data_IF_961226661576
#
_entry.id   IF_961226661576
#
_cell.length_a   1.000
_cell.length_b   1.000
_cell.length_c   1.000
_cell.angle_alpha   90.00
_cell.angle_beta   90.00
_cell.angle_gamma   90.00
#
_symmetry.space_group_name_H-M   'P 1'
#
loop_
_entity.id
_entity.type
_entity.pdbx_description
1 polymer ?
#
# COMPACT_ATOMS: atom_id res chain seq x y z
N UNK A 1 -8.25 -27.43 -1.38
CA UNK A 1 -7.03 -26.48 -1.58
C UNK A 1 -6.92 -25.52 -3.19
N UNK A 2 -8.00 -25.61 -3.87
CA UNK A 2 -7.65 -25.16 -5.18
C UNK A 2 -8.40 -23.73 -5.53
N UNK A 3 -7.99 -22.79 -5.71
CA UNK A 3 -8.40 -21.66 -5.70
C UNK A 3 -7.76 -20.80 -6.68
N UNK A 4 -8.26 -21.24 -7.91
CA UNK A 4 -7.55 -20.58 -9.56
C UNK A 4 -7.48 -19.14 -9.27
N UNK A 5 -8.15 -18.22 -8.84
CA UNK A 5 -9.12 -16.82 -8.45
C UNK A 5 -7.53 -16.50 -8.13
N UNK A 6 -7.00 -16.83 -6.85
CA UNK A 6 -6.24 -16.39 -6.07
C UNK A 6 -4.43 -16.56 -6.93
N UNK A 7 -4.14 -18.05 -7.18
CA UNK A 7 -2.83 -18.09 -8.26
C UNK A 7 -3.27 -16.94 -9.40
N UNK A 8 -4.19 -16.77 -10.13
CA UNK A 8 -4.17 -15.70 -11.22
C UNK A 8 -4.00 -14.50 -10.69
N UNK A 9 -3.67 -14.12 -9.72
CA UNK A 9 -3.86 -12.89 -8.77
C UNK A 9 -2.40 -12.18 -9.26
N UNK A 10 -1.68 -13.30 -8.10
CA UNK A 10 -0.21 -13.57 -8.72
C UNK A 10 0.27 -13.62 -9.63
N UNK A 11 -0.15 -14.56 -10.77
CA UNK A 11 0.42 -14.53 -11.80
C UNK A 11 0.04 -13.13 -12.66
N UNK A 12 -1.26 -12.61 -12.86
CA UNK A 12 -1.75 -11.01 -13.15
C UNK A 12 -0.74 -9.87 -13.37
N UNK A 13 -0.31 -9.97 -11.73
CA UNK A 13 0.47 -8.93 -11.33
C UNK A 13 1.74 -8.77 -11.34
N UNK A 14 2.28 -10.52 -12.01
CA UNK A 14 3.89 -10.75 -12.27
C UNK A 14 4.04 -11.05 -13.88
N UNK A 15 3.16 -10.29 -14.42
CA UNK A 15 2.91 -10.44 -15.72
C UNK A 15 3.36 -11.76 -16.26
N UNK A 16 2.37 -12.69 -16.06
CA UNK A 16 2.34 -14.56 -15.94
C UNK A 16 3.88 -15.33 -15.41
N UNK A 17 4.78 -13.89 -15.63
CA UNK A 17 6.35 -14.93 -15.09
C UNK A 17 5.32 -16.01 -13.45
N UNK A 18 5.54 -17.60 -13.69
CA UNK A 18 5.34 -18.11 -13.19
C UNK A 18 6.25 -18.24 -11.53
N UNK A 19 7.58 -18.07 -11.91
CA UNK A 19 8.51 -17.77 -10.83
C UNK A 19 8.73 -17.06 -9.94
N UNK A 20 8.21 -15.80 -10.27
CA UNK A 20 7.93 -14.28 -9.39
C UNK A 20 6.73 -14.75 -9.02
N UNK A 21 5.63 -14.93 -9.45
CA UNK A 21 4.24 -15.33 -8.77
C UNK A 21 4.40 -16.29 -7.49
N UNK A 22 4.76 -17.08 -8.00
CA UNK A 22 5.25 -18.64 -6.91
C UNK A 22 6.23 -17.61 -5.90
N UNK A 23 6.86 -16.92 -6.24
CA UNK A 23 8.17 -16.26 -5.06
C UNK A 23 7.63 -15.34 -4.29
N UNK A 24 6.80 -14.82 -5.44
CA UNK A 24 5.69 -13.74 -4.02
C UNK A 24 4.51 -14.37 -3.24
N UNK A 25 4.05 -15.26 -3.74
CA UNK A 25 3.06 -16.07 -3.00
C UNK A 25 3.57 -16.60 -1.78
N UNK A 26 5.07 -17.03 -1.55
CA UNK A 26 5.45 -17.72 -0.55
C UNK A 26 6.07 -16.51 0.09
N UNK A 27 6.07 -15.15 -0.71
CA UNK A 27 6.23 -13.92 0.85
C UNK A 27 5.27 -13.37 1.24
N UNK A 28 4.39 -13.45 0.24
CA UNK A 28 3.02 -12.74 0.67
C UNK A 28 2.44 -14.08 1.94
N UNK A 29 2.56 -15.56 1.98
CA UNK A 29 2.08 -15.98 3.12
C UNK A 29 3.00 -15.83 4.28
N UNK A 30 4.05 -15.49 4.36
CA UNK A 30 5.18 -15.08 5.25
C UNK A 30 4.83 -13.97 6.05
N UNK A 31 4.28 -12.92 5.50
CA UNK A 31 4.35 -11.68 6.05
C UNK A 31 2.57 -11.32 6.42
N UNK A 32 1.48 -12.42 6.04
CA UNK A 32 0.18 -13.09 5.97
C UNK A 32 0.56 -13.23 7.54
N UNK A 33 1.26 -14.02 7.57
CA UNK A 33 2.00 -15.46 9.27
C UNK A 33 2.24 -14.25 9.98
N UNK A 34 3.02 -13.05 9.99
CA UNK A 34 3.13 -12.62 10.90
C UNK A 34 2.21 -11.63 11.02
N UNK A 35 1.18 -10.27 9.81
CA UNK A 35 0.39 -9.83 10.60
C UNK A 35 -0.79 -10.58 11.09
N UNK A 36 -1.25 -11.48 10.91
CA UNK A 36 -2.67 -12.21 11.54
C UNK A 36 -2.46 -14.01 12.37
N UNK A 37 -1.19 -14.25 12.55
CA UNK A 37 -1.09 -15.74 12.94
C UNK A 37 -1.35 -16.73 12.11
N UNK A 38 -1.35 -17.80 12.75
CA UNK A 38 -1.55 -19.30 12.18
C UNK A 38 -2.89 -19.32 11.70
N UNK A 39 -3.59 -19.21 12.56
CA UNK A 39 -5.19 -19.39 12.09
C UNK A 39 -5.86 -18.73 11.06
N UNK A 40 -5.36 -17.33 10.83
CA UNK A 40 -5.63 -16.64 9.53
C UNK A 40 -4.86 -16.76 8.02
N UNK A 41 -3.77 -17.85 7.85
CA UNK A 41 -3.02 -17.50 7.02
C UNK A 41 -3.71 -18.37 5.89
N UNK A 42 -4.62 -19.53 6.10
CA UNK A 42 -5.27 -19.98 5.14
C UNK A 42 -7.08 -19.46 4.51
N UNK A 43 -7.30 -18.79 5.26
CA UNK A 43 -8.61 -17.86 5.34
C UNK A 43 -8.37 -16.17 4.52
N UNK A 44 -9.35 -16.07 3.87
CA UNK A 44 -9.41 -14.36 3.48
C UNK A 44 -9.94 -13.74 4.41
N UNK A 45 -9.00 -12.48 4.64
CA UNK A 45 -8.78 -11.72 6.32
C UNK A 45 -10.06 -10.86 5.89
N UNK A 46 -11.06 -10.27 6.69
CA UNK A 46 -12.20 -9.75 6.67
C UNK A 46 -12.73 -8.44 7.59
N UNK A 47 -13.18 -8.41 7.75
CA UNK A 47 -13.27 -6.75 8.21
C UNK A 47 -13.44 -7.09 10.22
N UNK A 48 -14.35 -8.49 10.01
CA UNK A 48 -13.97 -9.04 11.68
C UNK A 48 -12.87 -9.38 12.12
N UNK A 49 -11.53 -9.30 11.23
CA UNK A 49 -10.40 -10.44 11.43
C UNK A 49 -9.79 -8.68 12.30
N UNK A 50 -10.34 -7.53 11.61
CA UNK A 50 -9.53 -6.78 12.86
C UNK A 50 -9.81 -5.85 13.61
N UNK A 51 -8.79 -6.01 14.82
CA UNK A 51 -9.22 -5.19 15.89
C UNK A 51 -9.82 -3.64 16.02
N UNK A 52 -10.01 -3.12 17.06
CA UNK A 52 -10.73 -1.75 17.02
C UNK A 52 -10.05 -0.61 16.86
N UNK A 53 -8.54 -1.04 17.10
CA UNK A 53 -7.02 -0.02 16.45
C UNK A 53 -6.93 -0.51 15.00
N UNK A 54 -7.08 -1.60 14.27
CA UNK A 54 -6.95 -1.52 12.98
C UNK A 54 -7.89 -1.03 12.41
N UNK A 55 -9.29 -1.15 13.11
CA UNK A 55 -10.25 -0.17 12.40
C UNK A 55 -10.43 1.49 12.63
N UNK A 56 -10.03 1.57 13.30
CA UNK A 56 -9.48 3.33 13.58
C UNK A 56 -8.47 3.64 12.15
N UNK A 57 -7.50 2.98 12.26
CA UNK A 57 -6.78 2.91 11.27
C UNK A 57 -7.53 3.03 9.30
N UNK A 58 -8.36 2.52 9.99
CA UNK A 58 -9.37 2.75 8.45
C UNK A 58 -10.76 4.01 8.25
N UNK A 59 -11.06 4.19 9.55
CA UNK A 59 -12.58 4.90 9.57
C UNK A 59 -12.01 6.05 9.50
N UNK A 60 -10.92 6.33 9.77
CA UNK A 60 -9.94 7.78 9.81
C UNK A 60 -10.06 8.38 8.49
N UNK A 61 -9.84 7.03 7.48
CA UNK A 61 -9.20 7.24 5.96
C UNK A 61 -7.99 7.12 5.81
N UNK A 62 -6.51 6.97 6.59
CA UNK A 62 -5.16 6.30 6.31
C UNK A 62 -4.90 6.34 5.09
N UNK A 63 -5.71 5.16 4.51
CA UNK A 63 -5.56 4.60 2.77
C UNK A 63 -7.29 4.69 2.43
N UNK A 64 -7.33 4.95 1.38
CA UNK A 64 -8.67 5.60 0.55
C UNK A 64 -8.33 5.11 -0.96
N UNK A 65 -9.51 4.38 -1.42
CA UNK A 65 -9.57 4.07 -2.73
C UNK A 65 -10.65 4.81 -3.16
N UNK A 66 -10.24 5.87 -4.16
CA UNK A 66 -11.14 7.18 -4.90
C UNK A 66 -11.73 6.34 -5.97
N UNK A 67 -12.98 6.45 -5.79
CA UNK A 67 -14.37 6.41 -6.87
C UNK A 67 -13.73 6.12 -8.55
N UNK A 68 -13.22 7.09 -8.62
CA UNK A 68 -12.65 7.35 -10.32
C UNK A 68 -11.14 6.99 -10.22
N UNK A 69 -10.62 6.29 -11.48
CA UNK A 69 -9.75 5.63 -11.69
C UNK A 69 -9.21 6.88 -12.75
N UNK A 70 -7.40 6.88 -12.86
CA UNK A 70 -7.10 7.23 -13.95
C UNK A 70 -6.83 7.77 -15.54
N UNK A 71 -6.56 8.50 -16.12
CA UNK A 71 -7.02 7.83 -17.69
C UNK A 71 -7.00 6.76 -17.82
N UNK A 72 -6.10 6.37 -17.34
CA UNK A 72 -5.07 4.58 -17.89
C UNK A 72 -5.89 3.85 -17.45
N UNK A 73 -7.31 4.03 -16.55
CA UNK A 73 -7.89 2.93 -15.96
C UNK A 73 -7.47 2.38 -14.50
N UNK A 74 -6.52 2.80 -14.49
CA UNK A 74 -5.65 2.63 -13.17
C UNK A 74 -6.17 2.98 -11.81
N UNK A 75 -6.71 2.09 -10.82
CA UNK A 75 -6.95 2.67 -9.27
C UNK A 75 -6.05 3.25 -8.69
N UNK A 76 -6.97 4.29 -7.95
CA UNK A 76 -5.93 4.91 -7.63
C UNK A 76 -6.17 4.83 -5.89
N UNK A 77 -4.97 4.71 -5.08
CA UNK A 77 -5.36 4.74 -3.51
C UNK A 77 -4.74 6.11 -3.07
N UNK A 78 -5.45 6.96 -2.14
CA UNK A 78 -4.81 8.08 -1.64
C UNK A 78 -4.32 7.57 -0.42
N UNK A 79 -3.50 8.24 0.42
CA UNK A 79 -2.72 8.36 1.60
C UNK A 79 -2.42 9.09 2.37
N UNK A 80 -3.18 9.66 3.19
CA UNK A 80 -2.74 11.13 4.26
C UNK A 80 -2.28 11.01 5.32
N UNK A 81 -0.68 11.34 5.70
CA UNK A 81 -0.26 10.74 6.25
C UNK A 81 -1.17 11.62 7.89
N UNK A 82 -1.47 12.77 7.73
CA UNK A 82 -1.91 13.43 9.00
C UNK A 82 -3.34 13.02 9.34
N UNK A 83 -4.07 11.70 8.38
CA UNK A 83 -5.34 11.14 8.65
C UNK A 83 -4.55 9.80 9.73
N UNK A 84 -3.36 9.09 9.71
CA UNK A 84 -2.56 8.36 10.08
C UNK A 84 -2.50 7.92 11.75
N UNK A 85 -3.62 7.26 12.26
CA UNK A 85 -3.55 7.05 13.33
C UNK A 85 -3.74 5.57 13.88
N UNK A 86 -2.49 5.17 15.17
CA UNK A 86 -2.76 3.41 15.25
C UNK A 86 -1.79 3.20 16.33
N UNK A 87 -2.44 2.45 17.37
CA UNK A 87 -1.56 2.46 18.68
C UNK A 87 -0.17 1.78 18.34
N UNK A 88 0.00 0.91 17.32
CA UNK A 88 1.12 -0.29 17.27
C UNK A 88 1.28 -0.08 15.57
N UNK A 89 2.53 -0.20 15.37
CA UNK A 89 3.05 0.07 13.38
C UNK A 89 2.01 -1.30 13.27
N UNK A 90 1.88 -2.55 14.11
CA UNK A 90 0.96 -3.74 13.12
C UNK A 90 -0.47 -3.19 12.63
N UNK A 91 -0.55 -2.28 13.50
CA UNK A 91 -2.66 -1.74 12.93
C UNK A 91 -2.29 -1.35 11.95
N UNK A 92 -1.83 -0.44 11.45
CA UNK A 92 -1.83 0.19 9.84
C UNK A 92 -1.01 -0.73 9.29
N UNK A 93 -0.63 -1.62 9.17
CA UNK A 93 0.22 -2.57 8.57
C UNK A 93 -1.33 -3.55 7.91
N UNK A 94 -1.39 -4.18 8.68
CA UNK A 94 -3.25 -4.72 8.99
C UNK A 94 -4.38 -4.22 7.86
N UNK A 95 -4.32 -2.60 8.25
CA UNK A 95 -5.19 -2.09 7.76
C UNK A 95 -5.15 -1.44 6.28
N UNK A 96 -3.60 -1.47 5.84
CA UNK A 96 -2.98 -1.67 4.25
C UNK A 96 -3.08 -2.95 3.98
N UNK A 97 -2.91 -3.75 4.31
CA UNK A 97 -3.23 -5.01 3.69
C UNK A 97 -4.52 -5.40 3.30
N UNK A 98 -5.83 -5.06 4.38
CA UNK A 98 -6.61 -5.64 4.02
C UNK A 98 -7.20 -4.82 2.69
N UNK A 99 -7.18 -2.98 3.13
CA UNK A 99 -7.23 -2.30 1.74
C UNK A 99 -6.65 -2.68 0.52
N UNK A 100 -5.39 -3.41 0.22
CA UNK A 100 -4.80 -3.54 -0.89
C UNK A 100 -5.62 -4.91 -1.50
N UNK A 101 -5.88 -5.52 -0.28
CA UNK A 101 -6.22 -7.14 -0.76
C UNK A 101 -7.77 -7.07 -1.48
N UNK A 102 -8.54 -5.90 -0.34
CA UNK A 102 -9.96 -5.63 -1.09
C UNK A 102 -10.08 -4.99 -2.60
N UNK A 103 -8.60 -3.84 -2.94
CA UNK A 103 -8.77 -3.65 -4.47
C UNK A 103 -8.26 -4.83 -5.29
N UNK A 104 -7.37 -5.70 -4.99
CA UNK A 104 -6.99 -6.75 -5.29
C UNK A 104 -7.88 -8.39 -5.78
N UNK A 105 -9.28 -7.91 -4.99
CA UNK A 105 -10.50 -8.64 -5.17
C UNK A 105 -10.87 -8.25 -7.31
N UNK A 106 -10.82 -7.42 -7.42
CA UNK A 106 -10.78 -6.58 -8.95
C UNK A 106 -10.05 -6.95 -9.88
N UNK A 107 -10.20 -8.24 -10.83
CA UNK A 107 -9.25 -8.20 -11.76
C UNK A 107 -8.84 -7.38 -12.44
N UNK A 108 -9.57 -6.04 -13.04
CA UNK A 108 -8.99 -5.17 -13.72
C UNK A 108 -8.08 -4.08 -12.73
N UNK A 109 -8.05 -3.70 -11.44
CA UNK A 109 -7.03 -3.57 -10.76
C UNK A 109 -5.97 -4.50 -11.22
N UNK A 110 -5.82 -5.78 -11.07
CA UNK A 110 -4.57 -6.76 -11.29
C UNK A 110 -4.42 -6.81 -12.14
N UNK A 111 -5.10 -5.95 -13.63
CA UNK A 111 -4.49 -6.11 -14.68
C UNK A 111 -3.85 -4.75 -15.37
N UNK A 112 -4.73 -4.10 -15.04
CA UNK A 112 -4.19 -2.11 -15.05
C UNK A 112 -3.14 -1.46 -14.20
N UNK A 113 -2.92 -2.20 -12.81
CA UNK A 113 -2.07 -1.84 -11.83
C UNK A 113 -2.94 -0.54 -10.91
N UNK A 114 -2.45 -0.05 -9.75
CA UNK A 114 -3.00 0.75 -8.73
C UNK A 114 -1.81 1.87 -8.91
N UNK A 115 -2.08 3.28 -8.79
CA UNK A 115 -1.71 4.74 -8.43
C UNK A 115 -1.54 4.71 -6.92
N UNK A 116 -0.23 5.11 -6.20
CA UNK A 116 -0.42 4.94 -5.04
C UNK A 116 -0.21 7.01 -4.53
N UNK A 117 -0.79 7.60 -4.43
CA UNK A 117 -0.87 9.05 -3.77
C UNK A 117 -0.63 9.39 -2.44
N UNK A 118 0.63 9.42 -2.27
CA UNK A 118 0.55 10.25 -0.77
C UNK A 118 0.44 11.78 -0.69
N UNK A 119 -0.02 12.24 0.34
CA UNK A 119 -0.56 13.63 0.52
C UNK A 119 -0.13 14.19 1.94
N UNK A 120 0.85 15.08 1.84
CA UNK A 120 1.30 15.48 2.76
C UNK A 120 1.40 17.45 2.22
N UNK A 121 0.98 17.68 1.83
CA UNK A 121 0.88 19.38 1.89
C UNK A 121 0.28 19.92 2.99
N UNK A 122 0.69 21.05 3.28
CA UNK A 122 0.36 21.71 4.49
C UNK A 122 0.13 20.78 5.48
N UNK A 123 0.64 19.75 5.98
CA UNK A 123 0.46 18.52 6.42
C UNK A 123 1.34 18.74 7.93
N UNK A 124 1.71 19.26 8.89
CA UNK A 124 2.54 19.53 9.55
C UNK A 124 2.50 17.71 10.51
N UNK A 125 2.86 16.72 10.62
CA UNK A 125 2.94 15.57 11.58
C UNK A 125 2.57 16.35 12.60
N UNK A 126 1.55 15.76 13.25
CA UNK A 126 1.31 16.25 15.07
C UNK A 126 2.29 15.58 15.88
N UNK A 127 3.46 14.93 15.75
CA UNK A 127 4.40 14.29 16.19
C UNK A 127 5.74 14.26 15.57
N UNK A 128 6.80 13.53 15.95
CA UNK A 128 7.44 13.08 14.83
C UNK A 128 7.29 11.77 13.84
N UNK A 129 8.23 12.19 12.81
CA UNK A 129 7.39 11.43 11.59
C UNK A 129 8.24 9.84 11.86
N UNK A 130 7.27 8.81 12.02
CA UNK A 130 7.34 7.29 11.92
C UNK A 130 8.00 6.56 10.92
N UNK A 131 9.68 7.03 11.30
CA UNK A 131 10.07 6.36 9.66
C UNK A 131 10.06 4.74 9.88
N UNK A 132 9.63 3.97 10.44
CA UNK A 132 9.97 2.80 10.95
C UNK A 132 8.77 2.41 10.19
N UNK A 133 7.63 2.49 10.57
CA UNK A 133 6.06 2.38 9.95
C UNK A 133 6.32 2.44 8.30
N UNK A 134 6.87 3.73 7.81
CA UNK A 134 6.77 4.12 6.62
C UNK A 134 8.23 3.05 5.85
N UNK A 135 8.84 2.33 6.99
CA UNK A 135 9.96 1.34 6.34
C UNK A 135 9.14 0.10 6.34
N UNK A 136 8.29 -0.03 7.31
CA UNK A 136 7.46 -1.58 7.30
C UNK A 136 6.32 -1.59 6.04
N UNK A 137 5.86 -0.43 5.57
CA UNK A 137 5.04 -0.06 4.84
C UNK A 137 5.53 -0.40 3.39
N UNK A 138 6.87 -0.01 3.57
CA UNK A 138 7.50 -0.03 1.66
C UNK A 138 7.90 -1.56 1.54
N UNK A 139 8.02 -2.01 2.82
CA UNK A 139 8.63 -3.82 2.86
C UNK A 139 7.21 -4.70 2.44
N UNK A 140 6.08 -4.58 2.91
CA UNK A 140 4.77 -5.06 2.81
C UNK A 140 4.05 -4.61 1.30
N UNK A 141 4.20 -3.44 1.09
CA UNK A 141 4.14 -3.32 -0.54
C UNK A 141 4.96 -4.36 -1.34
N UNK A 142 5.89 -4.83 -0.89
CA UNK A 142 6.61 -5.51 -1.85
C UNK A 142 5.88 -6.96 -2.08
N UNK A 143 5.84 -7.34 -0.81
CA UNK A 143 5.09 -8.86 -0.62
C UNK A 143 3.24 -9.05 -1.26
N UNK A 144 3.08 -7.83 -1.23
CA UNK A 144 1.66 -7.57 -1.63
C UNK A 144 1.52 -7.96 -3.02
N UNK A 145 0.24 -8.31 -3.72
CA UNK A 145 -0.05 -9.11 -4.96
C UNK A 145 -0.46 -7.61 -5.64
N UNK A 146 0.47 -6.69 -5.88
CA UNK A 146 -0.17 -5.12 -6.32
C UNK A 146 1.37 -4.68 -7.25
N UNK A 147 0.70 -4.67 -8.50
CA UNK A 147 1.10 -3.96 -9.55
C UNK A 147 1.28 -2.72 -9.35
N UNK A 148 2.31 -1.87 -8.33
CA UNK A 148 2.09 -0.55 -8.74
C UNK A 148 2.43 0.27 -9.93
N UNK A 149 2.17 0.48 -10.34
CA UNK A 149 2.13 1.84 -11.45
C UNK A 149 2.92 2.67 -11.78
N UNK A 150 2.09 3.64 -10.23
CA UNK A 150 2.75 5.00 -9.58
C UNK A 150 2.55 5.37 -8.87
N UNK A 151 3.71 5.99 -8.12
CA UNK A 151 4.15 6.18 -6.85
C UNK A 151 3.96 7.83 -6.51
N UNK A 152 2.73 8.79 -6.49
CA UNK A 152 2.91 10.16 -6.09
C UNK A 152 3.12 10.72 -4.90
N UNK A 153 3.96 11.43 -4.66
CA UNK A 153 4.25 12.14 -3.17
C UNK A 153 4.28 13.89 -3.23
N UNK A 154 3.20 14.09 -2.67
CA UNK A 154 3.03 15.57 -3.08
C UNK A 154 3.75 15.97 -1.13
N UNK A 155 4.26 16.90 -1.03
CA UNK A 155 4.66 17.44 0.24
C UNK A 155 5.00 18.94 0.47
N UNK A 156 4.84 20.20 1.40
CA UNK A 156 5.14 21.32 1.69
C UNK A 156 6.20 21.59 2.47
N UNK A 157 6.45 20.73 3.49
CA UNK A 157 7.55 20.54 4.04
C UNK A 157 9.09 20.18 4.54
N UNK A 158 9.81 20.28 4.82
CA UNK A 158 11.33 19.69 4.27
C UNK A 158 11.22 18.35 5.43
N UNK A 159 10.65 17.62 5.74
CA UNK A 159 10.57 16.77 6.67
C UNK A 159 10.02 15.43 6.09
N UNK A 160 9.27 15.94 4.45
CA UNK A 160 8.85 15.05 3.69
C UNK A 160 9.91 14.86 3.04
N UNK A 161 10.56 15.44 2.62
CA UNK A 161 11.57 15.73 1.44
C UNK A 161 12.56 13.86 2.18
N UNK A 162 13.02 14.01 3.69
CA UNK A 162 13.83 12.78 3.71
C UNK A 162 12.62 11.15 3.74
N UNK A 163 11.65 11.97 3.83
CA UNK A 163 11.02 10.94 3.47
C UNK A 163 10.98 9.90 2.15
N UNK A 164 10.80 11.17 0.79
CA UNK A 164 11.21 10.81 -0.33
C UNK A 164 12.38 10.23 -0.73
N UNK A 165 12.91 10.72 0.25
CA UNK A 165 14.68 9.89 0.09
C UNK A 165 14.71 8.81 0.79
N UNK A 166 13.61 8.32 1.34
CA UNK A 166 13.93 6.87 1.59
C UNK A 166 13.18 6.21 1.43
N UNK A 167 11.81 6.50 0.75
CA UNK A 167 11.37 5.47 -0.18
C UNK A 167 12.19 5.46 -1.42
N UNK A 168 13.02 6.19 -1.93
CA UNK A 168 13.63 6.43 -3.39
C UNK A 168 14.34 5.06 -2.83
N UNK A 169 15.65 5.37 -1.34
CA UNK A 169 16.45 4.14 -1.22
C UNK A 169 16.77 2.59 -1.03
N UNK A 170 15.19 2.35 -0.11
CA UNK A 170 14.34 1.28 0.15
C UNK A 170 13.64 0.96 -0.96
N UNK A 171 13.32 1.17 -2.00
CA UNK A 171 12.34 1.20 -2.98
C UNK A 171 13.28 -0.08 -4.33
N UNK A 172 12.84 -1.32 -4.62
CA UNK A 172 13.12 -1.63 -5.80
C UNK A 172 13.38 -1.07 -7.11
N UNK A 173 14.40 -1.39 -7.79
CA UNK A 173 14.98 -0.63 -9.27
C UNK A 173 13.58 -0.35 -9.71
N UNK A 174 12.48 -0.90 -10.15
CA UNK A 174 11.26 -0.89 -11.32
C UNK A 174 9.84 0.08 -10.23
N UNK A 175 10.38 0.36 -8.77
CA UNK A 175 9.49 1.07 -8.15
C UNK A 175 10.25 2.47 -7.95
N UNK A 176 11.26 2.74 -7.40
CA UNK A 176 11.93 3.83 -7.97
C UNK A 176 11.84 4.40 -9.12
N UNK A 177 11.59 3.94 -10.39
CA UNK A 177 11.27 4.83 -11.47
C UNK A 177 10.32 5.04 -11.83
N UNK A 178 9.32 4.43 -10.76
CA UNK A 178 7.72 4.83 -11.07
C UNK A 178 7.33 5.73 -9.62
N UNK A 179 8.50 6.20 -9.20
CA UNK A 179 8.75 7.43 -8.13
C UNK A 179 8.65 8.58 -8.43
N UNK A 180 7.53 9.65 -8.46
CA UNK A 180 7.78 10.88 -8.60
C UNK A 180 7.18 11.86 -7.38
N UNK A 181 7.63 12.79 -6.70
CA UNK A 181 7.18 13.53 -5.99
C UNK A 181 7.28 15.21 -6.64
N UNK A 182 6.62 15.89 -5.56
CA UNK A 182 5.76 16.97 -5.94
C UNK A 182 6.02 18.08 -4.46
N UNK A 183 7.47 18.97 -4.84
CA UNK A 183 7.29 20.07 -3.38
C UNK A 183 6.87 21.17 -3.76
N UNK A 184 5.73 21.53 -2.89
CA UNK A 184 4.92 22.71 -3.24
C UNK A 184 3.40 22.89 -2.74
N UNK A 185 2.97 24.19 -3.03
CA UNK A 185 1.39 23.88 -2.39
C UNK A 185 0.43 23.18 -3.31
N UNK A 186 -0.87 23.06 -2.88
CA UNK A 186 -1.83 22.17 -3.68
C UNK A 186 -1.84 22.99 -4.66
N UNK A 187 -1.82 24.11 -5.28
CA UNK A 187 -1.68 24.25 -6.45
C UNK A 187 -0.55 23.73 -7.88
N UNK A 188 0.55 23.60 -6.87
CA UNK A 188 1.91 23.12 -7.62
C UNK A 188 1.89 21.25 -7.35
N UNK A 189 0.93 20.51 -6.87
CA UNK A 189 0.72 19.28 -6.80
C UNK A 189 -0.73 19.00 -7.27
N UNK A 190 -1.25 19.62 -8.87
CA UNK A 190 -2.43 19.20 -9.50
C UNK A 190 -1.51 18.39 -10.46
#
# INVERSE_FOLDING_TARGET
>A
TDNPGFRMLFLRVNHYNAEKAAAQMVAHFKAKLDLFDQARLAEDITLNDLDEDDMECLRRGSFQVLPKSDTFRRTVVFSRYATWKYKKSKNILRAEWYVTMVIMQSEYSQRFGVILLGYSVKSKPTGPVDFEVIRQLLRLNAVLPIRLAAFYFCFSDKIWQSVADLIVHLSQPVIRVRFRYFQGSDQECR
#
